data_IF_668562888768
#
_entry.id   IF_668562888768
#
_cell.length_a   1.000
_cell.length_b   1.000
_cell.length_c   1.000
_cell.angle_alpha   90.00
_cell.angle_beta   90.00
_cell.angle_gamma   90.00
#
_symmetry.space_group_name_H-M   'P 1'
#
loop_
_entity.id
_entity.type
_entity.pdbx_description
1 polymer ?
#
# COMPACT_ATOMS: atom_id res chain seq x y z
N UNK A 1 14.03 25.36 -20.09
CA UNK A 1 14.34 24.20 -19.35
C UNK A 1 14.72 23.50 -18.01
N UNK A 2 15.61 24.06 -18.79
CA UNK A 2 17.25 23.65 -17.49
C UNK A 2 16.71 24.13 -16.08
N UNK A 3 16.27 25.59 -16.23
CA UNK A 3 16.16 25.85 -15.10
C UNK A 3 15.01 24.98 -14.06
N UNK A 4 13.73 25.12 -14.64
CA UNK A 4 12.83 24.16 -14.00
C UNK A 4 13.12 22.89 -13.79
N UNK A 5 13.91 22.26 -14.47
CA UNK A 5 14.93 20.25 -13.97
C UNK A 5 15.30 21.19 -12.45
N UNK A 6 16.12 21.77 -12.21
CA UNK A 6 16.50 22.45 -11.32
C UNK A 6 16.00 23.24 -10.24
N UNK A 7 15.21 23.23 -10.28
CA UNK A 7 14.13 23.70 -9.64
C UNK A 7 13.15 22.14 -8.22
N UNK A 8 12.72 21.91 -9.53
CA UNK A 8 12.41 20.75 -9.64
C UNK A 8 13.36 19.14 -8.28
N UNK A 9 14.66 19.28 -9.03
CA UNK A 9 15.33 18.66 -8.04
C UNK A 9 15.49 19.05 -6.44
N UNK A 10 15.76 20.77 -6.59
CA UNK A 10 15.74 21.24 -5.18
C UNK A 10 14.93 20.91 -4.54
N UNK A 11 13.31 21.15 -4.89
CA UNK A 11 12.20 20.70 -3.96
C UNK A 11 12.38 19.47 -3.80
N UNK A 12 12.40 18.36 -4.61
CA UNK A 12 12.56 17.02 -4.40
C UNK A 12 13.70 17.03 -3.14
N UNK A 13 14.77 17.85 -2.91
CA UNK A 13 15.91 17.06 -2.44
C UNK A 13 15.19 17.89 -0.75
N UNK A 14 14.27 19.13 -0.83
CA UNK A 14 14.05 19.72 0.13
C UNK A 14 13.13 18.86 1.29
N UNK A 15 11.98 17.84 0.39
CA UNK A 15 11.37 17.53 0.75
C UNK A 15 11.94 15.60 1.17
N UNK A 16 12.75 14.89 0.91
CA UNK A 16 13.54 14.40 1.01
C UNK A 16 14.48 14.47 2.11
N UNK A 17 15.17 15.49 2.86
CA UNK A 17 15.51 15.86 4.02
C UNK A 17 14.29 16.39 5.13
N UNK A 18 13.15 16.46 4.74
CA UNK A 18 12.44 16.51 5.97
C UNK A 18 11.49 15.05 5.87
N UNK A 19 11.42 14.37 5.22
CA UNK A 19 11.19 12.56 5.75
C UNK A 19 12.11 12.30 6.39
N UNK A 20 13.26 12.59 7.05
CA UNK A 20 14.10 12.00 7.80
C UNK A 20 13.71 12.22 9.20
N UNK A 21 12.77 13.64 9.75
CA UNK A 21 12.19 13.29 10.76
C UNK A 21 11.18 12.70 10.94
N UNK A 22 10.66 11.69 9.88
CA UNK A 22 9.60 10.66 10.34
C UNK A 22 10.36 9.37 10.46
N UNK A 23 11.63 9.14 10.75
CA UNK A 23 12.24 8.08 11.18
C UNK A 23 11.44 7.04 12.39
N UNK A 24 11.16 7.78 13.11
CA UNK A 24 10.54 7.09 14.51
C UNK A 24 8.74 6.63 13.80
N UNK A 25 7.66 7.40 13.00
CA UNK A 25 7.00 7.20 12.72
C UNK A 25 7.12 5.89 11.67
N UNK A 26 7.86 5.82 10.87
CA UNK A 26 8.45 4.85 9.45
C UNK A 26 8.55 3.29 10.07
N UNK A 27 9.58 3.47 11.52
CA UNK A 27 9.88 2.62 12.32
C UNK A 27 8.68 1.73 12.60
N UNK A 28 7.82 2.52 13.67
CA UNK A 28 6.61 2.16 14.29
C UNK A 28 5.39 1.14 13.28
N UNK A 29 5.78 2.00 11.89
CA UNK A 29 4.62 1.52 10.33
C UNK A 29 5.09 -0.35 10.54
N UNK A 30 7.06 0.13 10.30
CA UNK A 30 7.18 -1.11 9.56
C UNK A 30 7.23 -2.39 11.22
N UNK A 31 7.64 -2.15 11.87
CA UNK A 31 7.22 -3.13 13.45
C UNK A 31 5.47 -3.82 13.35
N UNK A 32 4.84 -2.89 13.14
CA UNK A 32 3.37 -2.95 12.95
C UNK A 32 2.98 -3.88 11.96
N UNK A 33 3.86 -3.96 10.68
CA UNK A 33 3.63 -4.69 9.51
C UNK A 33 4.36 -6.00 9.82
N UNK A 34 5.69 -6.29 10.19
CA UNK A 34 6.37 -7.34 10.59
C UNK A 34 5.75 -8.05 11.89
N UNK A 35 4.72 -7.60 13.00
CA UNK A 35 4.11 -8.13 13.81
C UNK A 35 3.30 -8.97 12.98
N UNK A 36 2.32 -8.43 11.87
CA UNK A 36 1.12 -9.26 11.54
C UNK A 36 1.78 -9.90 10.58
N UNK A 37 2.88 -10.35 9.63
CA UNK A 37 3.38 -11.05 9.21
C UNK A 37 3.63 -12.10 9.94
N UNK A 38 4.58 -11.98 10.80
CA UNK A 38 4.74 -12.72 11.85
C UNK A 38 4.07 -13.40 12.56
N UNK A 39 2.82 -12.96 12.96
CA UNK A 39 1.52 -13.56 13.60
C UNK A 39 0.49 -14.21 11.99
N UNK A 40 1.34 -14.26 11.42
CA UNK A 40 0.13 -14.84 10.16
C UNK A 40 -0.80 -14.31 9.56
N UNK A 41 -1.27 -12.92 10.32
CA UNK A 41 -1.62 -11.78 9.13
C UNK A 41 -1.58 -11.43 8.14
N UNK A 42 -2.76 -10.72 7.38
CA UNK A 42 -2.51 -10.29 5.94
C UNK A 42 -2.51 -9.06 5.85
N UNK A 43 -1.68 -8.22 5.37
CA UNK A 43 -1.67 -6.99 4.14
C UNK A 43 -2.44 -6.70 3.36
N UNK A 44 -3.19 -5.78 3.62
CA UNK A 44 -4.45 -5.40 2.17
C UNK A 44 -3.59 -3.78 1.93
N UNK A 45 -3.49 -3.62 0.83
CA UNK A 45 -3.26 -2.46 0.08
C UNK A 45 -4.37 -1.83 -0.92
N UNK A 46 -4.81 -0.27 -0.46
CA UNK A 46 -5.92 0.12 -1.22
C UNK A 46 -5.21 1.77 -1.77
N UNK A 47 -6.22 2.02 -3.02
CA UNK A 47 -5.83 3.89 -3.14
C UNK A 47 -6.41 3.73 -4.49
N UNK A 48 -6.06 4.81 -4.93
CA UNK A 48 -6.68 5.36 -6.53
C UNK A 48 -5.68 5.59 -7.23
N UNK A 49 -6.00 5.35 -8.41
CA UNK A 49 -5.41 6.21 -10.04
C UNK A 49 -3.90 5.66 -9.92
N UNK A 50 -2.62 6.23 -9.44
CA UNK A 50 -1.39 5.89 -9.11
C UNK A 50 -1.48 4.87 -7.87
N UNK A 51 -2.15 5.62 -7.28
CA UNK A 51 -2.11 4.58 -5.66
C UNK A 51 -2.89 3.31 -5.80
N UNK A 52 -3.57 3.19 -6.55
CA UNK A 52 -3.51 2.08 -7.26
C UNK A 52 -2.36 0.85 -8.01
N UNK A 53 -2.09 1.68 -8.46
CA UNK A 53 -0.94 0.71 -9.04
C UNK A 53 0.16 0.83 -7.76
N UNK A 54 0.39 2.01 -7.00
CA UNK A 54 1.69 1.70 -5.62
C UNK A 54 1.16 0.46 -5.02
N UNK A 55 -0.11 0.17 -4.70
CA UNK A 55 -0.84 -1.36 -4.03
C UNK A 55 -0.51 -2.41 -4.69
N UNK A 56 -0.48 -2.86 -5.91
CA UNK A 56 -0.63 -3.73 -6.67
C UNK A 56 1.26 -3.90 -6.32
N UNK A 57 1.88 -2.97 -6.91
CA UNK A 57 3.66 -3.38 -6.54
C UNK A 57 4.23 -3.50 -5.33
N UNK A 58 3.69 -2.74 -3.96
CA UNK A 58 3.98 -3.36 -2.96
C UNK A 58 3.58 -5.01 -2.14
N UNK A 59 2.31 -5.11 -2.71
CA UNK A 59 1.49 -6.58 -2.63
C UNK A 59 2.32 -7.68 -2.93
N UNK A 60 2.77 -7.22 -4.78
CA UNK A 60 3.89 -8.08 -5.50
C UNK A 60 4.74 -7.75 -4.86
N UNK A 61 5.47 -7.15 -4.09
CA UNK A 61 7.18 -6.93 -3.77
C UNK A 61 7.30 -7.91 -2.18
N UNK A 62 6.13 -7.85 -1.63
CA UNK A 62 5.86 -9.14 -0.31
C UNK A 62 5.71 -10.88 -1.30
N UNK A 63 4.82 -10.83 -1.60
CA UNK A 63 4.16 -12.31 -2.18
C UNK A 63 5.74 -12.77 -2.96
N UNK A 64 5.90 -12.08 -3.92
CA UNK A 64 7.25 -12.46 -4.45
C UNK A 64 8.69 -12.34 -3.79
N UNK A 65 9.48 -11.71 -3.99
CA UNK A 65 10.92 -11.38 -3.41
C UNK A 65 11.33 -9.95 -3.48
N UNK A 66 11.59 -8.88 -2.42
CA UNK A 66 12.31 -7.53 -2.86
C UNK A 66 13.81 -7.49 -3.04
N UNK A 67 14.61 -8.03 -1.98
CA UNK A 67 15.99 -7.84 -1.91
C UNK A 67 16.50 -9.21 -2.01
N UNK A 68 16.12 -9.91 -0.99
CA UNK A 68 16.68 -11.47 -1.21
C UNK A 68 15.75 -12.44 -1.20
N UNK A 69 15.58 -14.09 -1.35
CA UNK A 69 15.20 -14.81 -1.50
C UNK A 69 14.49 -15.59 -0.01
N UNK A 70 13.49 -15.51 -0.04
CA UNK A 70 12.59 -15.58 1.36
C UNK A 70 10.86 -16.51 1.01
N UNK A 71 10.63 -17.06 1.98
CA UNK A 71 8.98 -17.29 2.05
C UNK A 71 8.18 -16.45 1.45
N UNK A 72 7.06 -16.23 0.44
CA UNK A 72 5.61 -15.82 0.19
C UNK A 72 5.36 -15.08 1.69
N UNK A 73 5.10 -13.97 1.95
CA UNK A 73 3.93 -13.14 2.75
C UNK A 73 2.87 -12.79 2.07
N UNK A 74 1.77 -13.01 3.05
CA UNK A 74 0.00 -12.74 2.78
C UNK A 74 0.47 -11.53 2.56
N UNK A 75 0.00 -10.87 1.10
CA UNK A 75 -0.52 -9.79 0.45
C UNK A 75 -1.38 -9.45 -0.46
N UNK A 76 -2.46 -8.91 -0.36
CA UNK A 76 -2.78 -8.68 -1.28
C UNK A 76 -4.00 -6.90 -1.34
N UNK A 77 -3.62 -6.53 -2.50
CA UNK A 77 -4.12 -5.49 -3.30
C UNK A 77 -5.58 -5.49 -3.72
N UNK A 78 -6.54 -5.08 -2.96
CA UNK A 78 -7.76 -4.93 -3.29
C UNK A 78 -8.31 -3.94 -4.46
N UNK A 79 -7.34 -3.27 -5.43
CA UNK A 79 -7.31 -2.30 -6.79
C UNK A 79 -7.03 -3.69 -8.04
N UNK A 80 -6.82 -5.10 -7.38
CA UNK A 80 -6.29 -5.32 -9.04
C UNK A 80 -7.66 -6.89 -9.22
N UNK A 81 -8.42 -6.84 -8.42
CA UNK A 81 -9.28 -7.56 -9.48
C UNK A 81 -10.55 -6.52 -10.06
N UNK A 82 -10.62 -6.24 -10.71
CA UNK A 82 -11.53 -5.00 -12.18
C UNK A 82 -13.32 -5.87 -11.46
N UNK A 83 -13.12 -7.34 -11.61
CA UNK A 83 -14.75 -7.68 -11.99
C UNK A 83 -15.12 -7.16 -10.57
N UNK A 84 -14.79 -7.34 -9.03
CA UNK A 84 -15.33 -7.04 -8.10
C UNK A 84 -15.18 -5.69 -7.62
N UNK A 85 -14.49 -4.94 -8.17
CA UNK A 85 -14.39 -3.47 -7.98
C UNK A 85 -15.54 -2.51 -8.83
N UNK A 86 -15.52 -3.37 -9.94
CA UNK A 86 -16.76 -2.79 -11.07
C UNK A 86 -18.07 -3.39 -10.46
N UNK A 87 -18.21 -4.54 -10.13
CA UNK A 87 -19.25 -5.35 -9.49
C UNK A 87 -20.01 -4.26 -8.13
N UNK A 88 -19.34 -4.00 -7.05
CA UNK A 88 -19.54 -3.32 -5.41
C UNK A 88 -19.61 -1.95 -6.41
N UNK A 89 -19.13 -1.22 -7.32
CA UNK A 89 -19.51 0.44 -7.47
C UNK A 89 -20.99 0.03 -8.03
N UNK A 90 -21.32 -0.73 -8.97
CA UNK A 90 -22.06 -0.96 -9.83
C UNK A 90 -23.58 -1.18 -8.89
N UNK A 91 -22.93 -2.20 -7.77
CA UNK A 91 -24.43 -2.63 -7.03
C UNK A 91 -24.56 -1.37 -5.44
N UNK A 92 -23.46 -0.83 -5.19
CA UNK A 92 -23.41 -0.32 -3.37
C UNK A 92 -22.58 0.85 -3.76
N UNK A 93 -22.00 1.58 -4.77
CA UNK A 93 -21.21 2.73 -4.93
C UNK A 93 -20.60 2.86 -4.95
N UNK A 94 -19.54 3.86 -5.38
CA UNK A 94 -17.79 3.84 -5.63
C UNK A 94 -17.52 3.72 -3.82
N UNK A 95 -17.85 4.03 -2.68
CA UNK A 95 -17.17 4.43 -1.35
C UNK A 95 -17.35 2.90 -0.60
N UNK A 96 -17.99 2.05 -1.35
CA UNK A 96 -17.83 0.65 -0.85
C UNK A 96 -17.13 -0.37 -1.50
N UNK A 97 -15.91 0.00 -2.47
CA UNK A 97 -15.08 -0.36 -3.49
C UNK A 97 -14.30 -1.21 -2.17
N UNK A 98 -13.91 -0.37 -1.30
CA UNK A 98 -12.44 -1.49 -0.47
C UNK A 98 -12.99 -1.76 0.79
N UNK A 99 -14.18 -0.98 1.46
CA UNK A 99 -14.65 -1.78 2.87
C UNK A 99 -15.26 -3.10 2.68
N UNK A 100 -16.39 -3.07 1.44
CA UNK A 100 -16.38 -4.39 1.24
C UNK A 100 -15.81 -5.36 0.91
N UNK A 101 -14.66 -5.84 0.23
CA UNK A 101 -13.59 -6.40 0.09
C UNK A 101 -12.78 -6.84 1.48
N UNK A 102 -12.59 -5.45 2.42
CA UNK A 102 -12.17 -5.85 3.66
C UNK A 102 -12.96 -6.71 4.82
N UNK A 103 -14.61 -5.99 4.59
CA UNK A 103 -15.45 -6.38 5.77
C UNK A 103 -15.97 -8.62 4.77
N UNK A 104 -15.18 -9.02 3.94
CA UNK A 104 -15.39 -10.15 2.89
C UNK A 104 -13.79 -10.87 3.83
N UNK A 105 -12.96 -10.67 3.17
CA UNK A 105 -11.50 -10.92 3.57
C UNK A 105 -10.68 -10.43 4.37
N UNK A 106 -11.05 -9.43 5.53
CA UNK A 106 -10.37 -9.28 6.42
C UNK A 106 -10.55 -9.99 7.82
N UNK A 107 -9.98 -10.20 8.30
CA UNK A 107 -9.70 -11.03 9.86
C UNK A 107 -8.98 -10.24 10.95
N UNK A 108 -8.95 -10.51 12.09
CA UNK A 108 -8.44 -9.68 13.49
C UNK A 108 -7.19 -10.14 13.41
N UNK A 109 -6.39 -9.19 13.49
CA UNK A 109 -4.52 -8.81 13.51
C UNK A 109 -4.12 -8.54 12.26
N UNK A 110 -4.69 -8.24 10.80
CA UNK A 110 -4.61 -7.90 9.43
C UNK A 110 -4.21 -6.51 9.76
N UNK A 111 -3.81 -5.74 8.49
CA UNK A 111 -3.52 -4.56 8.40
C UNK A 111 -3.73 -3.99 6.90
N UNK A 112 -4.64 -2.97 6.73
CA UNK A 112 -5.21 -2.30 5.54
C UNK A 112 -4.08 -1.09 5.49
N UNK A 113 -3.56 -1.13 4.77
CA UNK A 113 -2.59 0.26 4.00
C UNK A 113 -3.72 0.89 3.08
N UNK A 114 -4.18 2.16 3.48
CA UNK A 114 -4.60 2.94 2.11
C UNK A 114 -3.51 4.45 2.06
N UNK A 115 -3.20 4.06 0.50
CA UNK A 115 -2.14 5.00 0.07
C UNK A 115 -3.07 6.12 -0.86
N UNK A 116 -2.65 7.43 -0.42
CA UNK A 116 -3.59 8.25 -1.31
C UNK A 116 -2.38 9.85 -1.46
#
# INVERSE_FOLDING_TARGET
MKKIIKEHFFEHRAVLNSVVELDGSIEKVANHLICCLKNDGTIFWCGNGGSASDSQHLAGELVGRFVGDRRPLKSIALTADSAVMTCIVNDYGYEQIFSRQVDALGSEGDILVGIT
#
